data_IF_574783194311
#
_entry.id   IF_574783194311
#
_cell.length_a   1.000
_cell.length_b   1.000
_cell.length_c   1.000
_cell.angle_alpha   90.00
_cell.angle_beta   90.00
_cell.angle_gamma   90.00
#
_symmetry.space_group_name_H-M   'P 1'
#
loop_
_entity.id
_entity.type
_entity.pdbx_description
1 polymer ?
#
# COMPACT_ATOMS: atom_id res chain seq x y z
N UNK A 1 6.79 -4.20 33.93
CA UNK A 1 6.96 -2.94 34.28
C UNK A 1 7.97 -2.50 33.42
N UNK A 2 7.44 -0.86 32.83
CA UNK A 2 8.11 0.33 32.56
C UNK A 2 8.11 0.84 31.16
N UNK A 3 7.14 1.07 30.42
CA UNK A 3 6.86 2.27 29.51
C UNK A 3 6.15 3.08 30.22
N UNK A 4 6.95 3.77 30.92
CA UNK A 4 6.27 5.36 31.49
C UNK A 4 7.10 6.43 29.97
N UNK A 5 5.79 6.65 29.01
CA UNK A 5 6.12 7.71 28.09
C UNK A 5 5.10 8.77 28.60
N UNK A 6 6.09 9.56 29.95
CA UNK A 6 5.11 10.83 30.52
C UNK A 6 5.27 11.72 29.77
N UNK A 7 3.84 12.28 28.55
CA UNK A 7 3.87 13.15 27.82
C UNK A 7 2.70 13.93 28.75
N UNK A 8 2.80 14.94 29.24
CA UNK A 8 1.84 15.52 30.15
C UNK A 8 1.29 16.87 29.33
N UNK A 9 1.48 17.18 27.88
CA UNK A 9 0.71 18.19 27.64
C UNK A 9 -0.40 17.96 27.07
N UNK A 10 -1.74 18.72 27.37
CA UNK A 10 -3.14 18.80 27.10
C UNK A 10 -3.55 18.38 26.30
N UNK A 11 -3.80 17.66 25.57
CA UNK A 11 -4.11 17.61 24.12
C UNK A 11 -3.60 16.14 23.42
N UNK A 12 -2.46 15.43 23.87
CA UNK A 12 -1.78 14.15 23.10
C UNK A 12 -3.32 13.08 23.29
N UNK A 13 -3.73 13.05 21.96
CA UNK A 13 -4.77 12.35 21.29
C UNK A 13 -4.28 10.89 21.00
N UNK A 14 -4.26 10.02 21.58
CA UNK A 14 -3.91 8.58 21.57
C UNK A 14 -3.30 8.28 20.49
N UNK A 15 -2.43 7.78 19.83
CA UNK A 15 -1.85 7.63 18.50
C UNK A 15 -2.37 6.89 17.90
N UNK A 16 -3.46 6.76 16.73
CA UNK A 16 -4.11 5.13 16.16
C UNK A 16 -2.75 3.99 16.01
N UNK A 17 -3.77 2.92 16.01
CA UNK A 17 -2.73 1.68 16.23
C UNK A 17 -2.29 1.58 14.61
N UNK A 18 -0.82 1.05 14.47
CA UNK A 18 0.00 1.14 13.47
C UNK A 18 -0.79 0.05 12.57
N UNK A 19 -1.23 0.45 10.83
CA UNK A 19 -1.98 -0.66 10.22
C UNK A 19 -1.08 -1.22 9.21
N UNK A 20 -0.23 -2.18 9.22
CA UNK A 20 0.61 -2.88 8.61
C UNK A 20 0.44 -3.26 7.75
N UNK A 21 -0.67 -3.63 7.46
CA UNK A 21 -1.44 -3.91 6.20
C UNK A 21 -1.80 -2.62 4.92
N UNK A 22 -1.80 -1.72 5.70
CA UNK A 22 -1.61 -0.01 4.85
C UNK A 22 -0.56 0.33 4.73
N UNK A 23 0.52 -0.42 5.29
CA UNK A 23 2.24 0.07 4.98
C UNK A 23 2.39 -0.98 3.91
N UNK A 24 2.35 -2.48 3.77
CA UNK A 24 2.26 -2.92 2.85
C UNK A 24 1.94 -2.70 1.56
N UNK A 25 1.06 -2.12 1.31
CA UNK A 25 -0.08 -1.56 0.20
C UNK A 25 0.51 -0.68 -0.09
N UNK A 26 1.04 0.34 0.58
CA UNK A 26 1.70 1.52 0.27
C UNK A 26 3.11 1.12 -0.40
N UNK A 27 3.96 0.15 -0.07
CA UNK A 27 4.96 -0.32 -0.16
C UNK A 27 5.09 -0.74 -1.64
N UNK A 28 3.38 -1.37 -1.83
CA UNK A 28 3.07 -2.24 -3.31
C UNK A 28 2.86 -0.66 -4.53
N UNK A 29 2.52 0.18 -4.06
CA UNK A 29 2.43 1.40 -4.68
C UNK A 29 3.48 2.17 -5.11
N UNK A 30 4.51 2.32 -4.27
CA UNK A 30 5.78 2.77 -4.69
C UNK A 30 6.65 2.37 -5.41
N UNK A 31 6.62 0.62 -5.10
CA UNK A 31 7.44 -0.13 -6.12
C UNK A 31 6.93 -0.16 -7.68
N UNK A 32 5.29 -0.06 -7.67
CA UNK A 32 4.89 0.14 -9.13
C UNK A 32 5.55 1.07 -9.82
N UNK A 33 5.09 2.15 -8.81
CA UNK A 33 5.61 3.91 -9.32
C UNK A 33 6.83 3.97 -9.55
N UNK A 34 8.08 3.24 -8.69
CA UNK A 34 9.51 3.17 -9.02
C UNK A 34 10.06 2.60 -10.60
N UNK A 35 9.29 1.35 -11.39
CA UNK A 35 9.21 0.83 -12.15
C UNK A 35 8.69 1.33 -13.07
N UNK A 36 6.81 1.97 -13.06
CA UNK A 36 6.83 2.94 -14.08
C UNK A 36 6.34 4.03 -14.36
N UNK A 37 7.21 4.99 -13.29
CA UNK A 37 7.40 6.51 -13.26
C UNK A 37 5.54 6.57 -13.18
N UNK A 38 4.38 5.57 -12.88
CA UNK A 38 2.60 6.42 -12.92
C UNK A 38 2.28 6.07 -11.25
N UNK A 39 1.83 6.16 -10.91
CA UNK A 39 0.77 5.12 -10.08
C UNK A 39 -0.49 4.44 -10.80
N UNK A 40 -0.32 2.88 -9.61
CA UNK A 40 -1.44 1.71 -10.45
C UNK A 40 -2.60 2.45 -10.56
N UNK A 41 -3.27 2.92 -9.87
CA UNK A 41 -4.45 4.04 -9.69
C UNK A 41 -4.58 5.64 -10.02
N UNK A 42 -5.06 5.83 -10.76
CA UNK A 42 -6.05 7.38 -10.32
C UNK A 42 -5.12 8.42 -10.79
N UNK A 43 -4.49 8.21 -11.87
CA UNK A 43 -2.97 8.86 -12.18
C UNK A 43 -3.42 10.22 -12.61
N UNK A 44 -4.32 10.75 -12.72
CA UNK A 44 -4.68 12.19 -12.63
C UNK A 44 -5.67 12.40 -11.44
N UNK A 45 -6.04 11.77 -10.62
CA UNK A 45 -7.10 12.23 -9.60
C UNK A 45 -6.33 12.50 -8.47
N UNK A 46 -6.93 13.43 -7.87
CA UNK A 46 -6.47 13.70 -6.26
C UNK A 46 -7.19 12.39 -5.02
N UNK A 47 -6.19 12.15 -4.02
CA UNK A 47 -6.35 11.21 -3.07
C UNK A 47 -8.02 11.11 -2.71
N UNK A 48 -8.06 12.41 -2.57
CA UNK A 48 -10.12 12.63 -1.98
C UNK A 48 -10.85 11.95 -3.48
N UNK A 49 -10.80 12.32 -4.71
CA UNK A 49 -11.36 11.73 -5.37
C UNK A 49 -10.93 10.36 -5.96
N UNK A 50 -10.07 9.95 -5.52
CA UNK A 50 -9.73 7.95 -5.41
C UNK A 50 -10.82 7.64 -4.62
N UNK A 51 -11.14 8.31 -3.28
CA UNK A 51 -11.41 7.97 -2.10
C UNK A 51 -13.05 8.04 -2.37
N UNK A 52 -13.75 8.87 -2.93
CA UNK A 52 -14.92 9.28 -3.52
C UNK A 52 -15.40 8.35 -4.35
N UNK A 53 -14.48 8.21 -5.50
CA UNK A 53 -14.99 7.09 -6.93
C UNK A 53 -14.62 6.10 -6.32
N UNK A 54 -14.32 5.82 -5.10
CA UNK A 54 -13.98 4.23 -4.42
C UNK A 54 -13.26 3.31 -5.98
N UNK A 55 -12.13 3.95 -6.37
CA UNK A 55 -11.36 3.59 -7.69
C UNK A 55 -10.80 2.39 -7.63
N UNK A 56 -10.36 2.17 -5.88
CA UNK A 56 -9.76 0.71 -5.96
C UNK A 56 -11.21 -0.60 -5.88
N UNK A 57 -12.20 0.01 -6.04
CA UNK A 57 -13.19 -1.20 -5.70
C UNK A 57 -13.48 -1.33 -7.36
N UNK A 58 -13.42 -0.32 -7.87
CA UNK A 58 -13.64 -0.33 -9.71
C UNK A 58 -12.64 -0.84 -9.99
N UNK A 59 -11.36 -0.74 -10.06
CA UNK A 59 -9.96 -1.22 -10.20
C UNK A 59 -9.51 -2.42 -9.36
N UNK A 60 -9.80 -3.39 -9.41
CA UNK A 60 -9.61 -4.38 -8.36
C UNK A 60 -8.24 -5.77 -9.31
N UNK A 61 -8.18 -5.07 -10.31
CA UNK A 61 -6.62 -5.11 -10.77
C UNK A 61 -5.88 -4.27 -10.81
N UNK A 62 -4.55 -4.70 -11.05
CA UNK A 62 -3.39 -3.56 -11.73
C UNK A 62 -2.74 -4.18 -12.92
N UNK A 63 -3.05 -2.92 -13.89
CA UNK A 63 -2.51 -2.94 -15.26
C UNK A 63 -1.04 -3.07 -14.98
N UNK A 64 -0.80 -3.64 -15.57
CA UNK A 64 0.69 -4.00 -15.92
C UNK A 64 1.51 -3.57 -17.55
N UNK A 65 1.90 -1.93 -17.69
CA UNK A 65 1.85 -1.96 -19.25
C UNK A 65 3.14 -2.63 -19.86
N UNK A 66 3.39 -3.27 -21.25
CA UNK A 66 4.47 -4.00 -21.75
C UNK A 66 5.77 -3.54 -21.40
N UNK A 67 5.64 -1.98 -21.70
CA UNK A 67 7.02 -1.48 -21.18
C UNK A 67 7.39 -0.99 -19.93
N UNK A 68 8.47 -0.43 -19.31
CA UNK A 68 9.26 -1.56 -19.27
C UNK A 68 8.69 -2.72 -18.78
N UNK A 69 9.75 -4.11 -19.50
CA UNK A 69 9.19 -5.17 -19.19
C UNK A 69 9.59 -5.64 -17.89
N UNK A 70 9.43 -6.12 -16.89
CA UNK A 70 9.38 -6.68 -15.14
C UNK A 70 9.57 -8.25 -15.43
N UNK A 71 10.41 -8.25 -14.61
CA UNK A 71 9.78 -9.67 -14.06
C UNK A 71 8.85 -10.33 -13.50
N UNK A 72 8.24 -11.47 -14.00
CA UNK A 72 7.40 -12.50 -13.45
C UNK A 72 6.81 -12.06 -11.87
N UNK A 73 8.08 -12.35 -11.07
CA UNK A 73 8.16 -12.09 -9.49
C UNK A 73 7.89 -10.86 -8.95
N UNK A 74 8.46 -9.41 -9.48
CA UNK A 74 7.61 -8.33 -9.43
C UNK A 74 6.41 -7.92 -9.63
N UNK A 75 6.21 -8.19 -10.65
CA UNK A 75 4.22 -8.27 -10.98
C UNK A 75 3.71 -8.77 -9.99
N UNK A 76 3.92 -10.68 -9.62
CA UNK A 76 3.39 -11.25 -8.54
C UNK A 76 3.60 -10.85 -7.14
N UNK A 77 4.76 -10.20 -6.93
CA UNK A 77 4.74 -8.97 -5.40
C UNK A 77 3.53 -8.13 -5.78
N UNK A 78 3.99 -7.20 -6.69
CA UNK A 78 2.91 -5.87 -6.52
C UNK A 78 1.18 -6.45 -6.42
N UNK A 79 0.98 -7.02 -7.09
CA UNK A 79 -0.40 -8.13 -7.09
C UNK A 79 -0.86 -8.39 -5.71
N UNK A 80 0.45 -8.57 -5.04
CA UNK A 80 0.05 -9.47 -3.71
C UNK A 80 -0.29 -8.21 -2.97
N UNK A 81 0.40 -7.16 -2.56
CA UNK A 81 0.59 -6.21 -2.17
C UNK A 81 -0.85 -5.30 -2.41
N UNK A 82 -1.03 -4.86 -3.57
CA UNK A 82 -2.24 -4.04 -3.72
C UNK A 82 -3.35 -5.15 -3.91
N UNK A 83 -3.72 -6.38 -2.91
CA UNK A 83 -5.06 -7.07 -2.93
C UNK A 83 -6.20 -6.73 -2.50
N UNK A 84 -7.16 -6.09 -3.11
CA UNK A 84 -8.50 -5.45 -2.76
C UNK A 84 -8.81 -5.78 -1.18
N UNK A 85 -9.15 -7.15 -1.07
CA UNK A 85 -9.05 -7.63 0.21
C UNK A 85 -7.70 -7.32 1.49
N UNK A 86 -8.18 -6.42 2.24
CA UNK A 86 -7.07 -6.40 3.19
C UNK A 86 -6.34 -7.71 3.94
N UNK A 87 -7.53 -8.63 4.42
CA UNK A 87 -6.86 -9.54 4.82
C UNK A 87 -6.23 -11.13 4.18
N UNK A 88 -6.00 -10.59 2.75
CA UNK A 88 -5.22 -11.20 1.64
C UNK A 88 -3.79 -11.21 1.17
N UNK A 89 -3.73 -9.69 1.91
CA UNK A 89 -2.09 -9.15 1.81
C UNK A 89 -1.41 -9.67 2.55
N UNK A 90 -0.30 -10.11 2.11
CA UNK A 90 0.99 -10.83 2.79
C UNK A 90 0.81 -9.58 4.08
N UNK A 91 1.75 -10.41 5.51
CA UNK A 91 2.24 -9.52 6.47
C UNK A 91 3.42 -8.88 5.80
N UNK A 92 4.47 -8.00 6.65
CA UNK A 92 5.42 -7.28 6.24
C UNK A 92 6.39 -8.68 6.30
N UNK A 93 6.44 -9.19 7.33
CA UNK A 93 8.05 -10.82 6.79
C UNK A 93 7.66 -11.08 5.34
N UNK A 94 6.33 -11.60 5.43
CA UNK A 94 6.14 -12.73 3.93
C UNK A 94 6.17 -11.59 3.46
N UNK A 95 6.21 -10.62 3.29
CA UNK A 95 6.50 -9.38 2.03
C UNK A 95 7.76 -9.13 2.11
N UNK A 96 8.90 -9.04 2.59
CA UNK A 96 9.90 -8.82 2.79
C UNK A 96 10.84 -10.18 2.24
N UNK A 97 9.89 -11.41 2.56
CA UNK A 97 10.74 -13.01 2.09
C UNK A 97 10.13 -13.00 0.71
N UNK A 98 9.13 -12.57 0.24
CA UNK A 98 9.59 -12.97 -1.41
C UNK A 98 10.28 -13.09 -2.47
N UNK A 99 10.39 -13.72 -2.93
CA UNK A 99 11.51 -13.92 -4.02
C UNK A 99 11.38 -12.70 -5.16
#
# INVERSE_FOLDING_TARGET
ERRACCCRIVGCRPRPPPRPQLDVWSCGVIFYSMLYGRKPYGETMSQEQMLRERVMAVQKEVEFPAKPAVSNEAREFIRRCLAWNQDQRPDVEAAAAHP
#
